data_IF_275283176253
#
_entry.id   IF_275283176253
#
_cell.length_a   1.000
_cell.length_b   1.000
_cell.length_c   1.000
_cell.angle_alpha   90.00
_cell.angle_beta   90.00
_cell.angle_gamma   90.00
#
_symmetry.space_group_name_H-M   'P 1'
#
loop_
_entity.id
_entity.type
_entity.pdbx_description
1 polymer ?
#
# COMPACT_ATOMS: atom_id res chain seq x y z
N UNK A 1 8.01 0.91 15.08
CA UNK A 1 6.73 1.17 13.96
C UNK A 1 7.02 2.77 13.71
N UNK A 2 7.13 3.24 12.29
CA UNK A 2 7.65 4.92 11.67
C UNK A 2 6.10 5.27 11.91
N UNK A 3 6.08 5.83 13.42
CA UNK A 3 5.26 6.84 13.77
C UNK A 3 5.31 8.23 13.13
N UNK A 4 4.85 8.82 12.68
CA UNK A 4 4.42 10.38 12.18
C UNK A 4 3.17 11.03 12.55
N UNK A 5 3.30 11.26 13.58
CA UNK A 5 2.03 11.89 14.35
C UNK A 5 1.27 12.87 13.16
N UNK A 6 1.33 13.12 12.41
CA UNK A 6 0.87 13.87 11.20
C UNK A 6 -0.24 12.76 10.60
N UNK A 7 0.12 11.96 10.25
CA UNK A 7 -0.35 11.20 9.33
C UNK A 7 -1.66 10.70 10.08
N UNK A 8 -3.07 11.22 9.19
CA UNK A 8 -3.98 10.94 9.04
C UNK A 8 -4.04 9.23 8.58
N UNK A 9 -5.17 8.36 8.94
CA UNK A 9 -5.53 7.45 8.57
C UNK A 9 -7.43 7.72 8.56
N UNK A 10 -7.90 7.55 7.38
CA UNK A 10 -9.59 6.79 7.27
C UNK A 10 -9.68 6.14 6.46
N UNK A 11 -10.60 5.28 6.71
CA UNK A 11 -11.25 3.70 6.12
C UNK A 11 -12.30 4.22 5.50
N UNK A 12 -12.15 4.15 4.19
CA UNK A 12 -13.14 4.49 2.99
C UNK A 12 -14.00 3.59 2.61
N UNK A 13 -13.80 2.11 2.61
CA UNK A 13 -14.93 0.87 2.10
C UNK A 13 -13.87 -0.24 2.12
N UNK A 14 -14.92 -1.15 2.07
CA UNK A 14 -14.62 -2.63 1.44
C UNK A 14 -14.72 -2.52 0.55
N UNK A 15 -13.37 -3.45 -0.53
CA UNK A 15 -13.38 -3.62 -1.82
C UNK A 15 -12.72 -5.40 -1.47
N UNK A 16 -12.69 -5.52 -2.81
CA UNK A 16 -12.19 -6.99 -3.64
C UNK A 16 -10.94 -6.60 -4.05
N UNK A 17 -9.82 -6.84 -3.97
CA UNK A 17 -8.64 -6.53 -4.95
C UNK A 17 -7.71 -8.18 -4.81
N UNK A 18 -7.92 -8.38 -6.45
CA UNK A 18 -6.83 -9.99 -6.83
C UNK A 18 -7.22 -11.06 -5.86
N UNK A 19 -8.90 -11.21 -5.96
CA UNK A 19 -9.85 -12.19 -5.26
C UNK A 19 -9.39 -12.46 -3.67
N UNK A 20 -9.21 -10.82 -2.80
CA UNK A 20 -8.76 -11.18 -2.07
C UNK A 20 -9.88 -10.00 -0.84
N UNK A 21 -10.40 -10.21 0.16
CA UNK A 21 -11.15 -8.98 0.26
C UNK A 21 -10.24 -8.44 1.18
N UNK A 22 -10.27 -7.11 0.81
CA UNK A 22 -9.55 -5.97 1.40
C UNK A 22 -10.54 -4.50 1.81
N UNK A 23 -9.73 -3.60 2.57
CA UNK A 23 -10.17 -2.40 3.36
C UNK A 23 -9.36 -1.21 2.65
N UNK A 24 -10.18 -0.45 2.29
CA UNK A 24 -9.23 0.79 1.32
C UNK A 24 -9.57 1.98 2.90
N UNK A 25 -7.97 1.77 3.23
CA UNK A 25 -7.69 2.78 4.21
C UNK A 25 -6.68 4.12 3.21
N UNK A 26 -7.76 5.58 3.48
CA UNK A 26 -6.91 6.80 2.94
C UNK A 26 -5.66 7.20 3.95
N UNK A 27 -4.76 7.49 3.48
CA UNK A 27 -3.62 7.89 4.51
C UNK A 27 -3.28 9.53 3.64
N UNK A 28 -3.39 10.27 4.49
CA UNK A 28 -2.81 11.77 4.39
C UNK A 28 -2.40 12.18 5.40
N UNK A 29 -1.42 13.58 5.12
CA UNK A 29 -1.47 15.08 5.91
C UNK A 29 -2.45 16.07 5.99
N UNK A 30 -2.69 16.48 6.71
CA UNK A 30 -3.79 17.69 6.99
C UNK A 30 -2.81 18.66 6.28
N UNK A 31 -1.91 18.70 6.29
CA UNK A 31 -1.41 20.53 6.44
C UNK A 31 -0.16 19.97 4.65
N UNK A 32 -0.31 18.87 3.74
CA UNK A 32 0.16 18.81 2.65
C UNK A 32 -1.07 17.84 1.85
N UNK A 33 -1.77 18.59 0.73
CA UNK A 33 -2.49 18.48 -0.29
C UNK A 33 -1.66 17.01 -1.29
N UNK A 34 0.26 16.92 -1.03
CA UNK A 34 1.07 16.66 -1.49
C UNK A 34 1.03 15.02 -1.77
N UNK A 35 0.29 14.12 -0.01
CA UNK A 35 0.47 13.09 0.11
C UNK A 35 -1.19 12.76 0.61
N UNK A 36 -1.48 12.21 -0.82
CA UNK A 36 -2.65 11.29 -0.66
C UNK A 36 -2.88 10.33 -1.08
N UNK A 37 -2.78 9.20 -0.25
CA UNK A 37 -2.53 7.42 -1.13
C UNK A 37 -3.65 6.81 -0.46
N UNK A 38 -4.29 5.71 -1.43
CA UNK A 38 -5.11 5.35 -0.46
C UNK A 38 -4.24 3.71 -0.07
N UNK A 39 -4.44 2.99 0.53
CA UNK A 39 -3.94 1.62 1.21
C UNK A 39 -4.57 0.53 1.09
N UNK A 40 -4.67 -0.95 0.15
CA UNK A 40 -5.48 -1.51 0.39
C UNK A 40 -4.96 -2.86 1.36
N UNK A 41 -5.80 -2.67 1.83
CA UNK A 41 -5.20 -3.37 3.20
C UNK A 41 -6.01 -4.84 3.49
N UNK A 42 -5.05 -5.96 3.40
CA UNK A 42 -6.14 -7.50 3.64
C UNK A 42 -6.64 -7.25 4.99
N UNK A 43 -8.16 -7.91 4.23
CA UNK A 43 -9.19 -7.97 5.73
C UNK A 43 -8.99 -8.85 7.08
N UNK A 44 -8.23 -10.12 6.37
CA UNK A 44 -7.96 -11.04 6.93
C UNK A 44 -6.88 -10.63 8.18
N UNK A 45 -4.87 -10.08 7.68
CA UNK A 45 -3.80 -10.66 8.03
C UNK A 45 -3.99 -9.11 8.49
N UNK A 46 -4.34 -8.07 8.04
CA UNK A 46 -3.83 -6.65 7.93
C UNK A 46 -2.67 -6.52 6.96
N UNK A 47 -2.33 -7.27 6.58
CA UNK A 47 -1.06 -6.75 5.68
C UNK A 47 -1.80 -5.32 4.37
N UNK A 48 -0.54 -5.20 3.76
CA UNK A 48 -1.40 -4.24 2.86
C UNK A 48 -1.04 -4.50 1.13
N UNK A 49 -1.46 -5.13 0.38
CA UNK A 49 -1.75 -6.12 -0.80
C UNK A 49 -1.40 -4.59 -1.72
N UNK A 50 -1.73 -3.37 -2.12
CA UNK A 50 -1.02 -2.31 -2.93
C UNK A 50 -1.62 -1.41 -1.53
N UNK A 51 -0.43 -0.41 -2.70
CA UNK A 51 -0.83 1.19 -2.46
C UNK A 51 -1.23 2.00 -3.69
N UNK A 52 -2.12 2.72 -4.15
CA UNK A 52 -2.68 3.68 -5.29
C UNK A 52 -3.09 5.15 -4.77
N UNK A 53 -3.36 5.19 -5.69
CA UNK A 53 -3.48 7.52 -5.30
C UNK A 53 -4.51 7.11 -6.60
N UNK A 54 -6.28 7.22 -6.21
CA UNK A 54 -7.20 7.91 -6.63
C UNK A 54 -7.08 8.81 -7.88
N UNK A 55 -7.13 8.91 -9.17
CA UNK A 55 -7.12 10.05 -9.88
C UNK A 55 -8.24 11.03 -9.91
N UNK A 56 -7.52 12.60 -9.31
CA UNK A 56 -8.33 13.40 -8.87
C UNK A 56 -9.89 13.46 -9.59
N UNK A 57 -9.99 13.17 -11.00
CA UNK A 57 -10.83 13.97 -11.57
C UNK A 57 -12.16 12.71 -11.48
N UNK A 58 -11.86 11.91 -11.43
CA UNK A 58 -12.47 10.14 -11.69
C UNK A 58 -12.88 9.86 -10.78
N UNK A 59 -11.53 10.10 -9.47
CA UNK A 59 -11.78 8.80 -8.09
C UNK A 59 -11.54 7.27 -8.86
N UNK A 60 -11.11 7.01 -9.77
CA UNK A 60 -10.66 5.92 -10.19
C UNK A 60 -9.27 5.39 -9.99
N UNK A 61 -8.63 3.81 -9.97
CA UNK A 61 -7.55 3.68 -9.63
C UNK A 61 -7.01 3.46 -10.75
N UNK A 62 -5.71 4.10 -11.23
CA UNK A 62 -5.20 4.21 -12.61
C UNK A 62 -3.87 3.31 -12.18
N UNK A 63 -2.90 3.08 -11.18
CA UNK A 63 -1.85 2.99 -10.78
C UNK A 63 -1.95 1.84 -9.44
N UNK A 64 -1.44 0.67 -9.34
CA UNK A 64 -1.10 -0.09 -8.30
C UNK A 64 0.00 -0.66 -7.59
N UNK A 65 0.81 -0.08 -6.58
CA UNK A 65 1.87 -0.60 -5.98
C UNK A 65 1.77 -2.14 -5.25
N UNK A 66 1.71 -3.16 -5.75
CA UNK A 66 1.73 -4.59 -5.09
C UNK A 66 2.63 -5.09 -4.46
N UNK A 67 2.29 -4.81 -3.29
CA UNK A 67 3.58 -5.49 -2.06
C UNK A 67 3.50 -7.38 -1.87
N UNK A 68 4.12 -7.45 -1.90
CA UNK A 68 4.13 -9.26 -2.26
C UNK A 68 5.85 -10.11 -1.29
N UNK A 69 5.50 -10.68 -0.79
CA UNK A 69 6.36 -11.98 -0.45
C UNK A 69 6.47 -11.13 0.78
N UNK A 70 5.73 -10.44 2.10
CA UNK A 70 6.07 -10.53 3.42
C UNK A 70 7.25 -11.67 4.00
N UNK A 71 8.12 -11.17 4.60
CA UNK A 71 8.84 -11.90 5.07
C UNK A 71 9.02 -11.06 6.81
N UNK A 72 9.38 -11.92 7.44
CA UNK A 72 9.95 -10.92 9.12
C UNK A 72 11.45 -10.72 8.78
N UNK A 73 12.01 -9.06 8.97
CA UNK A 73 13.30 -8.27 8.57
C UNK A 73 13.28 -8.18 9.91
N UNK A 74 15.08 -8.74 10.61
CA UNK A 74 15.09 -8.60 11.98
C UNK A 74 14.70 -8.47 12.71
N UNK A 75 14.29 -7.55 14.32
CA UNK A 75 13.55 -8.04 15.09
C UNK A 75 11.86 -7.08 15.13
N UNK A 76 10.60 -7.86 14.97
CA UNK A 76 9.79 -7.19 15.11
C UNK A 76 9.19 -6.51 13.51
N UNK A 77 9.51 -6.38 12.99
CA UNK A 77 8.98 -5.89 11.39
C UNK A 77 8.89 -7.00 10.39
N UNK A 78 7.72 -6.82 9.93
CA UNK A 78 7.62 -8.03 8.63
C UNK A 78 7.29 -6.65 7.64
N UNK A 79 8.03 -7.38 6.37
CA UNK A 79 8.59 -6.20 4.79
C UNK A 79 7.76 -7.29 3.82
N UNK A 80 7.67 -6.15 3.02
CA UNK A 80 7.47 -6.98 1.56
C UNK A 80 8.63 -7.04 0.58
N UNK A 81 9.21 -7.99 0.28
CA UNK A 81 10.43 -8.05 -0.26
C UNK A 81 10.46 -8.53 -1.88
N UNK A 82 8.85 -8.10 -2.25
CA UNK A 82 8.62 -8.10 -3.62
C UNK A 82 7.88 -7.02 -3.97
N UNK A 83 7.65 -6.16 -4.87
CA UNK A 83 6.74 -4.89 -5.77
C UNK A 83 6.52 -5.19 -6.72
N UNK A 84 5.76 -4.88 -7.43
CA UNK A 84 4.99 -4.58 -8.95
C UNK A 84 3.98 -3.22 -8.57
N UNK A 85 4.56 -2.76 -10.10
CA UNK A 85 3.89 -1.37 -10.52
C UNK A 85 3.50 -1.57 -11.20
N UNK A 86 1.80 -1.60 -11.24
CA UNK A 86 0.67 -1.24 -12.62
C UNK A 86 0.27 -0.01 -13.07
N UNK A 87 -0.08 -0.18 -13.93
CA UNK A 87 -0.60 1.31 -14.52
C UNK A 87 -1.23 0.63 -15.78
N UNK A 88 -2.64 1.33 -15.24
CA UNK A 88 -3.18 0.74 -16.37
C UNK A 88 -3.75 -0.16 -16.64
N UNK A 89 -3.76 -1.17 -16.03
CA UNK A 89 -3.46 -2.51 -15.75
C UNK A 89 -2.24 -3.52 -16.43
N UNK A 90 -1.48 -2.46 -16.56
CA UNK A 90 -0.03 -2.74 -17.29
C UNK A 90 0.92 -3.25 -16.31
N UNK A 91 1.67 -4.48 -15.94
CA UNK A 91 2.61 -3.84 -15.12
C UNK A 91 3.72 -3.19 -16.01
N UNK A 92 4.62 -2.53 -15.50
CA UNK A 92 5.03 -1.42 -16.03
C UNK A 92 6.97 -1.79 -15.25
N UNK A 93 6.89 -2.05 -13.91
CA UNK A 93 8.29 -2.63 -13.06
C UNK A 93 7.75 -3.77 -11.99
N UNK A 94 8.77 -4.61 -11.95
CA UNK A 94 8.95 -5.27 -10.85
C UNK A 94 10.38 -5.36 -10.17
N UNK A 95 10.28 -5.11 -8.91
CA UNK A 95 11.33 -4.84 -8.35
C UNK A 95 11.55 -6.18 -6.80
N UNK A 96 13.05 -6.59 -6.49
CA UNK A 96 13.34 -7.27 -5.34
C UNK A 96 14.19 -7.08 -4.43
N UNK A 97 13.87 -6.76 -3.20
CA UNK A 97 14.81 -6.27 -2.83
C UNK A 97 15.36 -7.87 -1.94
N UNK A 98 17.14 -7.72 -2.18
CA UNK A 98 18.00 -8.42 -1.18
C UNK A 98 18.56 -7.69 -0.18
N UNK A 99 18.95 -8.84 0.87
CA UNK A 99 19.39 -8.39 1.95
C UNK A 99 19.14 -7.37 2.61
N UNK A 100 17.60 -6.94 3.13
CA UNK A 100 17.23 -6.10 3.74
C UNK A 100 17.30 -6.63 5.20
N UNK A 101 18.06 -5.58 5.97
CA UNK A 101 18.29 -5.46 7.25
C UNK A 101 18.00 -3.92 7.69
N UNK A 102 17.39 -4.83 9.20
CA UNK A 102 16.89 -3.36 9.94
C UNK A 102 17.91 -3.35 10.91
N UNK A 103 18.62 -2.12 11.23
CA UNK A 103 19.35 -1.96 12.22
C UNK A 103 18.78 -1.50 13.45
#
# INVERSE_FOLDING_TARGET
MLQNDSLVYEYKKSVVYKDREAQIVQVYTPQKKALLMDMFVDAKTGKILTSSKPDPETDNYNYFADELDYQPIGKGVIFPLVYQVWVKGKLVTEGKFLNVVVK
#
